data_IF_499547123758
#
_entry.id   IF_499547123758
#
_cell.length_a   1.000
_cell.length_b   1.000
_cell.length_c   1.000
_cell.angle_alpha   90.00
_cell.angle_beta   90.00
_cell.angle_gamma   90.00
#
_symmetry.space_group_name_H-M   'P 1'
#
loop_
_entity.id
_entity.type
_entity.pdbx_description
1 polymer ?
#
# COMPACT_ATOMS: atom_id res chain seq x y z
N UNK A 1 18.68 26.00 -3.59
CA UNK A 1 18.56 24.30 -3.84
C UNK A 1 18.53 23.90 -2.14
N UNK A 2 17.12 23.43 -2.32
CA UNK A 2 16.50 23.06 -0.63
C UNK A 2 17.25 22.01 -0.42
N UNK A 3 18.12 22.30 1.33
CA UNK A 3 18.40 21.07 1.31
C UNK A 3 17.82 19.96 2.46
N UNK A 4 18.70 18.42 2.79
CA UNK A 4 17.40 17.70 3.23
C UNK A 4 16.92 17.85 3.97
N UNK A 5 17.90 19.18 5.17
CA UNK A 5 17.18 19.60 6.30
C UNK A 5 15.85 20.45 6.41
N UNK A 6 15.86 21.15 5.12
CA UNK A 6 14.64 22.01 5.11
C UNK A 6 13.92 21.69 4.15
N UNK A 7 13.92 20.05 3.83
CA UNK A 7 12.66 19.61 3.41
C UNK A 7 11.73 18.46 4.47
N UNK A 8 12.93 18.20 5.78
CA UNK A 8 12.46 17.46 7.36
C UNK A 8 11.30 18.91 7.66
N UNK A 9 12.25 19.70 8.08
CA UNK A 9 11.53 20.93 8.25
C UNK A 9 10.06 21.37 7.84
N UNK A 10 9.77 20.95 6.62
CA UNK A 10 8.89 21.67 6.04
C UNK A 10 7.40 19.99 6.04
N UNK A 11 8.27 18.99 6.44
CA UNK A 11 7.27 18.14 6.26
C UNK A 11 7.06 16.81 7.68
N UNK A 12 7.44 18.26 8.68
CA UNK A 12 7.65 17.71 10.25
C UNK A 12 5.85 17.41 10.77
N UNK A 13 5.26 18.30 10.26
CA UNK A 13 4.22 18.32 10.30
C UNK A 13 2.94 17.91 9.63
N UNK A 14 3.42 17.35 8.43
CA UNK A 14 2.63 16.56 7.46
C UNK A 14 2.67 15.23 7.97
N UNK A 15 1.71 14.71 9.19
CA UNK A 15 1.97 13.62 9.28
C UNK A 15 0.44 12.84 9.22
N UNK A 16 -0.11 11.69 8.63
CA UNK A 16 -1.20 11.29 8.47
C UNK A 16 -1.30 10.03 9.24
N UNK A 17 -2.59 10.51 9.83
CA UNK A 17 -3.09 8.76 11.27
C UNK A 17 -4.03 8.16 10.33
N UNK A 18 -3.43 7.23 10.10
CA UNK A 18 -4.47 5.98 9.78
C UNK A 18 -6.04 5.70 10.15
N UNK A 19 -5.79 5.90 11.66
CA UNK A 19 -7.77 5.83 12.13
C UNK A 19 -8.27 6.90 11.21
N UNK A 20 -8.03 7.53 10.90
CA UNK A 20 -8.81 8.70 10.21
C UNK A 20 -9.42 7.90 8.79
N UNK A 21 -8.86 6.82 8.34
CA UNK A 21 -9.76 6.01 7.37
C UNK A 21 -10.38 5.51 7.81
N UNK A 22 -12.09 6.05 7.10
CA UNK A 22 -13.38 5.30 7.56
C UNK A 22 -13.77 4.42 6.15
N UNK A 23 -13.30 4.34 5.13
CA UNK A 23 -13.44 3.81 3.78
C UNK A 23 -12.68 2.36 3.92
N UNK A 24 -13.35 1.33 3.46
CA UNK A 24 -12.59 0.04 2.90
C UNK A 24 -11.81 0.33 2.24
N UNK A 25 -10.52 0.37 2.27
CA UNK A 25 -9.06 -0.03 2.15
C UNK A 25 -8.14 -1.03 1.55
N UNK A 26 -7.45 -1.26 0.21
CA UNK A 26 -6.85 -1.87 -0.15
C UNK A 26 -5.88 -1.38 -0.53
N UNK A 27 -4.77 -2.23 -0.08
CA UNK A 27 -3.48 -2.07 -0.06
C UNK A 27 -2.48 -3.32 -0.83
N UNK A 28 -2.30 -2.54 -2.21
CA UNK A 28 -1.90 -4.05 -3.05
C UNK A 28 -0.48 -3.63 -3.85
N UNK A 29 0.54 -4.21 -3.50
CA UNK A 29 2.07 -4.05 -3.32
C UNK A 29 3.03 -5.47 -4.20
N UNK A 30 3.42 -4.54 -4.48
CA UNK A 30 4.82 -5.77 -5.67
C UNK A 30 5.39 -6.77 -4.60
N UNK A 31 6.12 -7.87 -4.40
CA UNK A 31 6.38 -8.59 -3.66
C UNK A 31 8.09 -7.39 -3.82
N UNK A 32 8.91 -7.35 -4.82
CA UNK A 32 9.95 -6.36 -4.73
C UNK A 32 10.12 -5.03 -3.85
N UNK A 33 8.94 -4.47 -4.27
CA UNK A 33 8.59 -3.08 -3.27
C UNK A 33 9.14 -3.33 -1.58
N UNK A 34 8.88 -4.11 -1.39
CA UNK A 34 9.92 -5.06 -0.17
C UNK A 34 11.29 -5.38 0.39
N UNK A 35 12.10 -5.87 -1.09
CA UNK A 35 13.12 -6.91 -1.27
C UNK A 35 14.43 -6.17 -0.79
N UNK A 36 14.06 -4.31 -0.96
CA UNK A 36 15.17 -3.13 -0.57
C UNK A 36 14.42 -2.23 0.42
N UNK A 37 13.30 -2.60 1.17
CA UNK A 37 12.85 -0.91 2.17
C UNK A 37 11.84 -2.21 3.01
N UNK A 38 12.34 -2.03 3.86
CA UNK A 38 11.68 -3.42 5.22
C UNK A 38 10.77 -2.38 5.90
N UNK A 39 10.92 -1.14 6.13
CA UNK A 39 10.37 0.26 6.82
C UNK A 39 9.05 0.60 5.96
N UNK A 40 8.98 0.13 4.47
CA UNK A 40 7.72 -0.08 3.99
C UNK A 40 7.02 -0.47 4.32
N UNK A 41 6.95 -2.30 4.08
CA UNK A 41 6.60 -2.81 4.55
C UNK A 41 6.00 -2.55 6.46
N UNK A 42 6.51 -2.54 7.14
CA UNK A 42 5.81 -2.14 8.35
C UNK A 42 5.59 -0.36 8.75
N UNK A 43 5.79 0.15 8.08
CA UNK A 43 4.62 0.68 7.88
C UNK A 43 3.02 0.42 6.71
N UNK A 44 3.06 -0.08 6.12
CA UNK A 44 1.67 -0.90 5.62
C UNK A 44 1.25 -1.73 6.90
N UNK A 45 1.76 -2.71 7.16
CA UNK A 45 1.25 -3.47 8.27
C UNK A 45 0.65 -2.56 9.45
N UNK A 46 1.29 -1.53 9.88
CA UNK A 46 1.43 -0.62 11.31
C UNK A 46 -0.15 -0.32 10.61
N UNK A 47 -0.24 0.92 9.68
CA UNK A 47 -1.16 1.50 8.75
C UNK A 47 -2.50 0.55 8.86
N UNK A 48 -2.41 -0.33 8.39
CA UNK A 48 -3.40 -1.71 8.28
C UNK A 48 -4.50 -1.66 9.63
N UNK A 49 -3.01 -2.01 10.61
CA UNK A 49 -3.94 -2.16 11.99
C UNK A 49 -4.82 -1.41 12.60
N UNK A 50 -3.86 0.43 12.34
CA UNK A 50 -4.68 1.53 12.67
C UNK A 50 -6.05 1.80 12.18
N UNK A 51 -6.35 1.85 10.74
CA UNK A 51 -7.25 2.01 10.21
C UNK A 51 -8.82 1.24 10.77
N UNK A 52 -9.73 2.31 10.89
CA UNK A 52 -10.60 1.98 11.62
C UNK A 52 -11.94 1.37 10.96
N UNK A 53 -11.73 1.32 10.03
CA UNK A 53 -13.08 0.41 8.74
C UNK A 53 -12.58 -1.26 8.95
N UNK A 54 -13.33 -1.70 9.07
CA UNK A 54 -13.00 -3.61 9.43
C UNK A 54 -12.94 -4.19 7.98
N UNK A 55 -13.27 -3.52 7.09
CA UNK A 55 -13.02 -3.86 5.67
C UNK A 55 -11.49 -3.39 5.29
N UNK A 56 -10.28 -3.93 5.05
CA UNK A 56 -9.15 -3.54 4.85
C UNK A 56 -8.27 -4.92 4.70
N UNK A 57 -7.42 -4.76 3.30
CA UNK A 57 -6.53 -5.53 3.32
C UNK A 57 -5.34 -5.60 2.83
N UNK A 58 -3.82 -6.13 3.08
CA UNK A 58 -2.98 -5.59 2.86
C UNK A 58 -2.43 -7.39 1.63
N UNK A 59 -2.57 -7.12 -0.20
CA UNK A 59 -2.05 -8.10 -0.48
C UNK A 59 -0.54 -7.22 -1.18
N UNK A 60 0.16 -8.59 -0.66
CA UNK A 60 1.68 -8.71 -1.28
C UNK A 60 1.34 -9.53 -2.88
N UNK A 61 1.45 -8.76 -3.72
CA UNK A 61 1.31 -9.58 -5.35
C UNK A 61 2.47 -10.30 -5.84
N UNK A 62 2.53 -11.39 -5.75
CA UNK A 62 3.80 -12.67 -5.82
C UNK A 62 4.60 -12.46 -6.73
N UNK A 63 5.80 -12.59 -6.99
CA UNK A 63 6.74 -12.63 -7.73
C UNK A 63 6.82 -13.71 -8.82
N UNK A 64 6.64 -15.01 -8.21
CA UNK A 64 6.55 -16.32 -9.33
C UNK A 64 5.46 -16.41 -10.15
N UNK A 65 4.40 -15.21 -9.68
CA UNK A 65 3.50 -15.00 -11.04
C UNK A 65 3.51 -13.47 -12.23
N UNK A 66 5.09 -13.12 -12.04
CA UNK A 66 5.61 -11.89 -12.48
C UNK A 66 5.19 -10.88 -12.09
N UNK A 67 4.17 -10.70 -11.06
CA UNK A 67 3.43 -9.43 -10.73
C UNK A 67 4.46 -8.83 -9.75
N UNK A 68 5.83 -8.56 -10.11
CA UNK A 68 6.85 -7.88 -8.94
C UNK A 68 6.96 -6.52 -9.52
N UNK A 69 7.19 -6.02 -10.34
CA UNK A 69 7.10 -5.13 -10.78
C UNK A 69 6.67 -3.65 -9.93
N UNK A 70 7.10 -3.02 -10.10
CA UNK A 70 6.47 -1.46 -9.33
C UNK A 70 4.92 -0.90 -10.16
N UNK A 71 3.66 -0.97 -9.43
CA UNK A 71 2.27 -0.93 -9.22
C UNK A 71 1.84 -2.39 -10.13
N UNK A 72 2.76 -3.41 -10.34
CA UNK A 72 2.38 -4.55 -10.63
C UNK A 72 2.16 -4.69 -12.22
N UNK A 73 2.78 -3.45 -12.60
CA UNK A 73 3.29 -2.89 -14.36
C UNK A 73 3.07 -4.38 -15.67
N UNK A 74 4.22 -5.46 -14.69
CA UNK A 74 4.49 -6.55 -15.66
C UNK A 74 3.29 -7.67 -16.05
N UNK A 75 2.14 -7.85 -14.69
CA UNK A 75 1.11 -8.50 -14.96
C UNK A 75 -0.53 -7.92 -14.76
N UNK A 76 -0.46 -6.97 -14.97
CA UNK A 76 -1.60 -6.01 -15.23
C UNK A 76 -3.11 -7.19 -15.26
N UNK A 77 -3.09 -7.98 -15.56
CA UNK A 77 -4.44 -9.21 -15.85
C UNK A 77 -4.39 -10.13 -14.06
N UNK A 78 -3.63 -10.26 -13.65
CA UNK A 78 -3.27 -10.60 -12.23
C UNK A 78 -3.49 -9.48 -11.42
N UNK A 79 -3.47 -8.58 -11.60
CA UNK A 79 -3.54 -6.84 -10.65
C UNK A 79 -4.97 -6.65 -10.90
N UNK A 80 -5.89 -6.58 -12.45
CA UNK A 80 -7.25 -6.46 -12.22
C UNK A 80 -7.86 -7.25 -11.55
N UNK A 81 -7.46 -8.49 -11.47
CA UNK A 81 -7.64 -9.72 -11.18
C UNK A 81 -8.30 -9.27 -9.20
N UNK A 82 -7.32 -9.76 -8.84
CA UNK A 82 -6.52 -9.19 -7.43
C UNK A 82 -7.60 -7.93 -6.69
N UNK A 83 -7.67 -6.50 -8.05
CA UNK A 83 -8.33 -5.52 -7.32
C UNK A 83 -9.99 -6.02 -7.57
N UNK A 84 -10.59 -6.72 -9.08
CA UNK A 84 -11.84 -6.31 -9.20
C UNK A 84 -12.40 -7.68 -8.10
N UNK A 85 -12.05 -8.80 -7.82
CA UNK A 85 -11.80 -9.87 -6.81
C UNK A 85 -12.36 -9.15 -5.81
N UNK A 86 -11.62 -7.89 -4.98
CA UNK A 86 -11.76 -7.37 -3.78
C UNK A 86 -12.88 -6.54 -3.96
N UNK A 87 -13.03 -5.54 -4.85
CA UNK A 87 -14.19 -4.76 -5.09
C UNK A 87 -15.55 -5.10 -5.18
N UNK A 88 -16.02 -6.50 -5.63
CA UNK A 88 -17.12 -7.62 -6.03
C UNK A 88 -17.19 -7.83 -4.37
N UNK A 89 -16.43 -8.19 -3.66
CA UNK A 89 -16.92 -8.26 -1.84
C UNK A 89 -17.43 -7.05 -1.09
N UNK A 90 -16.84 -5.58 -2.15
CA UNK A 90 -16.86 -4.56 -0.97
C UNK A 90 -18.22 -3.70 -1.47
N UNK A 91 -18.35 -3.72 -3.07
CA UNK A 91 -19.33 -3.20 -3.74
C UNK A 91 -20.11 -4.15 -3.96
N UNK A 92 -21.73 -4.42 -3.55
CA UNK A 92 -22.83 -5.46 -3.96
C UNK A 92 -23.58 -4.62 -5.33
#
# INVERSE_FOLDING_TARGET
METIEDLIKKTRDHVTDPAKITCPTLNLVAEQEYARFGAGRQWAEECLQKISNPRKDLIVAPRNEGADSHAIGTNLSLMSQMLFDWLDEIIP
#
